data_IF_603677360537
#
_entry.id   IF_603677360537
#
_cell.length_a   1.000
_cell.length_b   1.000
_cell.length_c   1.000
_cell.angle_alpha   90.00
_cell.angle_beta   90.00
_cell.angle_gamma   90.00
#
_symmetry.space_group_name_H-M   'P 1'
#
loop_
_entity.id
_entity.type
_entity.pdbx_description
1 polymer ?
#
# COMPACT_ATOMS: atom_id res chain seq x y z
N UNK A 1 -5.38 10.37 -10.86
CA UNK A 1 -7.21 10.00 -10.05
C UNK A 1 -7.51 10.05 -9.21
N UNK A 2 -7.83 10.80 -8.13
CA UNK A 2 -7.97 10.09 -6.55
C UNK A 2 -8.58 8.88 -6.54
N UNK A 3 -9.75 8.52 -7.45
CA UNK A 3 -9.86 7.72 -7.49
C UNK A 3 -9.85 5.99 -8.21
N UNK A 4 -9.01 6.33 -9.46
CA UNK A 4 -9.12 4.90 -10.54
C UNK A 4 -7.90 5.21 -10.61
N UNK A 5 -6.66 5.97 -10.00
CA UNK A 5 -5.30 6.13 -10.25
C UNK A 5 -4.61 6.12 -11.11
N UNK A 6 -5.63 6.76 -12.38
CA UNK A 6 -5.61 7.28 -13.81
C UNK A 6 -4.50 8.64 -14.01
N UNK A 7 -3.57 9.06 -14.21
CA UNK A 7 -2.60 9.90 -14.63
C UNK A 7 -2.92 10.75 -15.53
N UNK A 8 -3.37 12.40 -15.11
CA UNK A 8 -4.03 13.07 -15.65
C UNK A 8 -3.41 13.80 -16.44
N UNK A 9 -2.21 14.32 -16.18
CA UNK A 9 -1.11 14.54 -17.08
C UNK A 9 -0.48 14.25 -18.05
N UNK A 10 -1.00 13.33 -18.33
CA UNK A 10 -0.30 12.38 -19.85
C UNK A 10 -1.56 11.68 -20.38
N UNK A 11 -2.49 12.01 -20.48
CA UNK A 11 -4.04 11.25 -21.66
C UNK A 11 -4.39 12.90 -21.40
N UNK A 12 -4.71 14.31 -21.01
CA UNK A 12 -5.08 15.28 -20.62
C UNK A 12 -5.62 15.62 -22.29
N UNK A 13 -4.38 15.36 -23.53
CA UNK A 13 -4.55 15.51 -24.94
C UNK A 13 -5.83 14.48 -25.64
N UNK A 14 -6.39 13.60 -25.21
CA UNK A 14 -7.00 12.77 -26.12
C UNK A 14 -8.57 12.54 -25.28
N UNK A 15 -8.94 12.78 -24.24
CA UNK A 15 -10.28 13.24 -24.17
C UNK A 15 -10.62 14.41 -23.62
N UNK A 16 -12.33 14.33 -24.34
CA UNK A 16 -13.00 15.48 -23.64
C UNK A 16 -13.79 15.65 -22.69
N UNK A 17 -13.41 14.54 -21.50
CA UNK A 17 -14.01 14.74 -20.35
C UNK A 17 -12.67 15.51 -19.52
N UNK A 18 -13.61 16.95 -19.39
CA UNK A 18 -13.39 18.14 -18.23
C UNK A 18 -12.97 16.92 -16.60
N UNK A 19 -11.20 17.84 -16.43
CA UNK A 19 -10.45 17.31 -15.14
C UNK A 19 -11.30 17.93 -13.86
N UNK A 20 -12.06 17.63 -13.14
CA UNK A 20 -12.76 17.95 -11.87
C UNK A 20 -11.71 17.92 -10.86
N UNK A 21 -11.86 19.07 -9.75
CA UNK A 21 -11.38 18.67 -8.40
C UNK A 21 -12.42 19.08 -7.81
N UNK A 22 -12.35 18.66 -6.18
CA UNK A 22 -12.60 18.57 -5.12
C UNK A 22 -13.02 20.52 -4.81
N UNK A 23 -13.97 21.04 -4.72
CA UNK A 23 -14.54 22.28 -4.36
C UNK A 23 -14.18 22.72 -2.76
N UNK A 24 -14.46 22.10 -1.72
CA UNK A 24 -14.29 22.42 -0.99
C UNK A 24 -12.65 22.00 -0.12
N UNK A 25 -11.93 21.36 -0.72
CA UNK A 25 -10.83 20.63 -0.27
C UNK A 25 -9.48 21.51 -1.49
N UNK A 26 -9.97 21.39 -2.29
CA UNK A 26 -9.22 21.58 -3.50
C UNK A 26 -7.69 21.51 -4.06
N UNK A 27 -7.85 20.02 -3.48
CA UNK A 27 -6.89 18.73 -3.57
C UNK A 27 -6.93 17.62 -4.21
N UNK A 28 -8.36 16.94 -4.12
CA UNK A 28 -8.51 16.07 -4.68
C UNK A 28 -8.93 16.24 -5.95
N UNK A 29 -8.05 15.78 -7.09
CA UNK A 29 -8.24 15.61 -8.59
C UNK A 29 -8.66 14.36 -9.38
N UNK A 30 -9.76 14.84 -10.11
CA UNK A 30 -10.60 13.37 -10.65
C UNK A 30 -10.24 13.76 -11.84
N UNK A 31 -10.48 12.71 -12.76
CA UNK A 31 -10.43 12.47 -14.17
C UNK A 31 -12.03 12.81 -14.96
N UNK A 32 -12.68 13.36 -14.03
CA UNK A 32 -14.33 13.68 -14.67
C UNK A 32 -15.05 13.65 -13.28
N UNK A 33 -16.36 13.77 -13.39
CA UNK A 33 -17.97 13.96 -12.57
C UNK A 33 -17.72 12.52 -11.93
N UNK A 34 -17.70 11.30 -12.92
CA UNK A 34 -18.28 9.75 -12.16
C UNK A 34 -17.54 9.58 -11.61
N UNK A 35 -15.89 9.79 -11.59
CA UNK A 35 -14.72 9.55 -10.86
C UNK A 35 -14.94 10.29 -9.33
N UNK A 36 -15.51 11.65 -9.36
CA UNK A 36 -15.69 12.29 -8.23
C UNK A 36 -16.59 11.51 -7.02
N UNK A 37 -17.64 11.88 -7.88
CA UNK A 37 -19.14 11.02 -7.50
C UNK A 37 -19.16 9.75 -6.59
N UNK A 38 -18.12 8.52 -7.73
CA UNK A 38 -17.98 7.08 -7.07
C UNK A 38 -16.74 7.05 -5.95
N UNK A 39 -16.49 8.33 -5.79
CA UNK A 39 -15.24 8.47 -4.67
C UNK A 39 -16.01 8.68 -2.84
N UNK A 40 -16.48 7.54 -3.01
CA UNK A 40 -17.04 7.46 -1.46
C UNK A 40 -15.92 7.54 -0.02
N UNK A 41 -15.03 7.10 -0.44
CA UNK A 41 -13.62 7.36 0.51
C UNK A 41 -13.14 8.89 0.85
N UNK A 42 -13.41 9.94 -0.21
CA UNK A 42 -13.13 11.01 0.35
C UNK A 42 -13.21 11.73 0.81
N UNK A 43 -14.60 11.62 1.43
CA UNK A 43 -14.89 12.14 2.88
C UNK A 43 -14.42 12.09 3.89
N UNK A 44 -13.90 11.17 4.16
CA UNK A 44 -13.09 10.66 5.28
C UNK A 44 -11.67 11.45 5.41
N UNK A 45 -11.24 11.97 3.90
CA UNK A 45 -10.09 12.83 4.02
C UNK A 45 -9.88 14.04 3.29
N UNK A 46 -11.09 14.69 3.44
CA UNK A 46 -11.38 15.39 2.82
C UNK A 46 -10.39 17.05 3.58
N UNK A 47 -11.20 16.94 4.99
CA UNK A 47 -10.10 18.12 5.65
C UNK A 47 -9.10 18.25 6.23
N UNK A 48 -8.52 16.71 5.70
CA UNK A 48 -6.74 16.60 5.82
C UNK A 48 -6.20 17.24 4.61
N UNK A 49 -6.88 16.82 3.49
CA UNK A 49 -6.36 17.36 2.16
C UNK A 49 -6.38 18.81 1.99
N UNK A 50 -7.39 19.44 2.24
CA UNK A 50 -7.67 21.03 2.56
C UNK A 50 -6.88 21.73 3.21
N UNK A 51 -6.46 20.95 4.67
CA UNK A 51 -5.26 21.45 5.49
C UNK A 51 -3.63 21.12 4.91
N UNK A 52 -3.56 20.26 4.12
CA UNK A 52 -2.28 19.84 3.27
C UNK A 52 -2.34 20.87 2.30
N UNK A 53 -3.08 21.31 1.73
CA UNK A 53 -3.28 22.27 0.27
C UNK A 53 -2.34 23.52 1.02
N UNK A 54 -2.76 24.13 2.42
CA UNK A 54 -2.40 25.40 2.39
C UNK A 54 -1.01 24.99 3.39
N UNK A 55 -0.56 24.31 3.93
CA UNK A 55 0.34 23.54 4.77
C UNK A 55 1.25 22.83 4.04
N UNK A 56 2.69 23.23 3.56
CA UNK A 56 3.31 23.05 2.63
C UNK A 56 3.92 21.62 3.56
N UNK A 57 4.12 21.48 5.33
CA UNK A 57 4.91 20.57 6.18
C UNK A 57 4.01 19.46 6.11
N UNK A 58 2.78 19.38 5.57
CA UNK A 58 1.98 18.10 5.43
C UNK A 58 1.66 17.46 4.43
N UNK A 59 2.72 18.21 3.40
CA UNK A 59 2.40 17.51 1.66
C UNK A 59 3.36 16.10 1.56
N UNK A 60 4.17 15.71 2.32
CA UNK A 60 4.82 14.78 2.41
C UNK A 60 4.48 13.60 2.91
N UNK A 61 3.97 14.05 4.63
CA UNK A 61 3.48 13.05 5.53
C UNK A 61 2.38 13.18 4.83
N UNK A 62 1.42 13.63 4.19
CA UNK A 62 -0.51 12.87 4.39
C UNK A 62 -0.36 11.51 3.69
N UNK A 63 0.27 11.20 2.90
CA UNK A 63 0.04 9.96 2.00
C UNK A 63 -0.62 8.84 2.59
N UNK A 64 0.17 8.61 3.55
CA UNK A 64 0.05 7.04 4.45
C UNK A 64 -1.55 7.94 5.41
N UNK A 65 -0.83 8.37 5.83
CA UNK A 65 -2.38 8.98 6.39
C UNK A 65 -4.10 9.65 5.82
N UNK A 66 -3.83 9.95 4.91
CA UNK A 66 -4.91 9.99 3.77
C UNK A 66 -5.36 8.54 3.41
N UNK A 67 -4.72 7.32 3.12
CA UNK A 67 -4.90 5.96 2.57
C UNK A 67 -5.64 5.61 4.34
N UNK A 68 -4.89 5.83 5.37
CA UNK A 68 -5.95 5.48 6.78
C UNK A 68 -6.78 6.42 6.90
N UNK A 69 -6.89 6.91 6.89
CA UNK A 69 -8.81 8.21 7.32
C UNK A 69 -9.70 7.92 6.21
N UNK A 70 -9.23 7.58 4.80
CA UNK A 70 -9.83 6.56 3.88
C UNK A 70 -10.62 5.06 4.15
N UNK A 71 -10.08 4.87 4.67
CA UNK A 71 -10.37 3.08 5.37
C UNK A 71 -10.69 3.19 6.60
N UNK A 72 -10.58 4.24 7.84
CA UNK A 72 -11.42 4.57 8.67
C UNK A 72 -12.80 4.82 8.72
N UNK A 73 -13.17 5.75 7.39
CA UNK A 73 -14.30 6.03 7.22
C UNK A 73 -15.10 5.34 6.34
N UNK A 74 -14.31 4.72 5.55
CA UNK A 74 -14.83 3.31 4.84
C UNK A 74 -15.97 2.21 6.06
N UNK A 75 -14.86 1.83 6.94
CA UNK A 75 -15.16 1.11 8.06
C UNK A 75 -16.08 1.15 8.83
N UNK A 76 -16.66 2.65 9.18
CA UNK A 76 -18.03 2.87 9.87
C UNK A 76 -18.59 2.94 8.53
N UNK A 77 -18.89 3.36 7.06
CA UNK A 77 -19.76 3.70 6.59
C UNK A 77 -20.11 2.07 5.68
N UNK A 78 -19.23 1.21 5.58
CA UNK A 78 -19.52 -0.13 5.23
C UNK A 78 -18.74 -1.45 6.30
N UNK A 79 -18.95 -1.57 7.53
CA UNK A 79 -18.64 -2.22 8.26
C UNK A 79 -17.72 -3.88 7.70
N UNK A 80 -19.14 -4.23 6.94
CA UNK A 80 -18.94 -5.81 5.80
C UNK A 80 -18.15 -5.98 5.37
N UNK A 81 -17.33 -4.52 4.45
CA UNK A 81 -16.18 -5.24 3.65
C UNK A 81 -15.06 -5.19 4.74
N UNK A 82 -15.21 -5.16 5.87
CA UNK A 82 -13.86 -4.67 6.40
C UNK A 82 -13.75 -5.86 7.59
N UNK A 83 -14.44 -6.71 7.17
CA UNK A 83 -14.33 -8.34 8.25
C UNK A 83 -12.86 -9.24 7.69
N UNK A 84 -12.44 -9.14 6.48
CA UNK A 84 -11.69 -9.55 6.34
C UNK A 84 -9.93 -9.31 6.43
N UNK A 85 -10.10 -7.55 7.16
CA UNK A 85 -9.06 -7.18 7.65
C UNK A 85 -8.63 -7.47 9.32
N UNK A 86 -9.98 -7.99 9.82
CA UNK A 86 -9.43 -9.13 10.81
C UNK A 86 -8.11 -10.36 11.09
N UNK A 87 -8.36 -10.69 9.27
CA UNK A 87 -7.12 -11.78 9.28
C UNK A 87 -6.03 -11.55 8.69
N UNK A 88 -5.91 -10.03 7.92
CA UNK A 88 -4.80 -9.83 8.13
C UNK A 88 -3.28 -9.94 8.92
N UNK A 89 -2.29 -9.74 8.61
CA UNK A 89 -1.16 -9.98 9.63
C UNK A 89 -0.89 -8.38 10.54
N UNK A 90 -0.69 -8.78 11.54
CA UNK A 90 0.02 -7.64 12.00
C UNK A 90 1.19 -7.70 12.59
N UNK A 91 2.27 -6.95 12.46
CA UNK A 91 3.68 -7.07 13.54
C UNK A 91 3.76 -6.35 14.85
N UNK A 92 3.08 -5.77 14.99
CA UNK A 92 2.58 -5.10 16.68
C UNK A 92 3.29 -5.82 17.39
N UNK A 93 2.92 -7.03 18.02
CA UNK A 93 3.78 -7.89 18.71
C UNK A 93 4.92 -8.04 18.40
N UNK A 94 5.62 -8.23 17.49
CA UNK A 94 6.55 -8.32 17.17
C UNK A 94 7.60 -7.32 17.09
N UNK A 95 7.74 -5.73 17.21
CA UNK A 95 8.20 -4.54 17.29
C UNK A 95 8.73 -4.93 18.53
N UNK A 96 9.94 -3.92 18.50
CA UNK A 96 10.31 -2.97 19.57
C UNK A 96 9.32 -2.40 20.55
N UNK A 97 9.79 -2.75 22.27
CA UNK A 97 8.54 -1.90 22.61
C UNK A 97 8.27 -0.21 22.33
N UNK A 98 9.95 0.08 22.07
CA UNK A 98 9.77 1.89 22.12
C UNK A 98 8.98 2.28 20.47
N UNK A 99 8.76 1.15 19.67
CA UNK A 99 8.09 1.32 18.45
C UNK A 99 6.94 0.78 18.28
N UNK A 100 6.26 0.22 19.70
CA UNK A 100 4.78 -0.66 19.78
C UNK A 100 4.09 0.94 20.18
N UNK A 101 5.05 1.40 21.39
CA UNK A 101 4.66 2.50 22.14
C UNK A 101 4.14 4.11 21.04
N UNK A 102 5.49 3.88 20.65
CA UNK A 102 5.26 5.01 19.33
C UNK A 102 3.77 4.83 18.47
N UNK A 103 3.56 3.34 18.01
CA UNK A 103 2.49 3.44 17.16
C UNK A 103 1.22 3.15 18.29
N UNK A 104 1.15 2.38 19.53
CA UNK A 104 -0.16 3.08 20.42
C UNK A 104 -0.45 4.72 20.33
N UNK A 105 0.74 5.51 20.76
CA UNK A 105 0.68 6.82 20.93
C UNK A 105 0.15 7.75 19.30
N UNK A 106 0.60 7.42 18.34
CA UNK A 106 -0.18 7.70 16.98
C UNK A 106 -1.52 7.27 16.67
N UNK A 107 -2.24 5.84 17.21
CA UNK A 107 -2.87 5.65 17.08
C UNK A 107 -3.95 6.62 18.05
N UNK A 108 -4.07 6.56 19.40
CA UNK A 108 -4.52 7.57 20.18
C UNK A 108 -4.64 8.82 19.28
N UNK A 109 -3.60 9.90 19.27
CA UNK A 109 -3.73 10.58 18.48
C UNK A 109 -4.96 10.58 17.22
N UNK A 110 -4.91 9.90 16.55
CA UNK A 110 -5.44 9.56 15.20
C UNK A 110 -7.08 9.30 16.21
N UNK A 111 -7.36 8.88 16.89
CA UNK A 111 -8.33 8.40 17.48
C UNK A 111 -9.08 9.88 17.86
N UNK A 112 -7.94 10.56 18.74
CA UNK A 112 -8.89 11.76 19.20
C UNK A 112 -9.03 12.66 18.13
N UNK A 113 -8.68 12.70 16.84
CA UNK A 113 -9.38 13.35 16.20
C UNK A 113 -10.45 12.90 14.92
N UNK A 114 -11.23 11.98 15.52
CA UNK A 114 -12.31 10.92 15.10
C UNK A 114 -13.59 11.30 15.74
N UNK A 115 -14.68 11.52 15.16
CA UNK A 115 -15.74 11.68 15.76
C UNK A 115 -16.37 10.83 16.66
N UNK A 116 -17.17 11.23 18.04
CA UNK A 116 -17.29 9.90 18.79
C UNK A 116 -17.48 8.48 18.59
N UNK A 117 -18.41 8.53 17.24
CA UNK A 117 -19.38 7.44 16.94
C UNK A 117 -18.49 6.67 15.96
N UNK A 118 -17.25 7.06 15.73
CA UNK A 118 -16.06 6.72 14.69
C UNK A 118 -14.96 6.04 16.00
N UNK A 119 -14.64 6.43 16.95
CA UNK A 119 -13.68 6.22 17.67
C UNK A 119 -13.72 4.47 18.35
N UNK A 120 -12.41 4.35 18.77
CA UNK A 120 -12.41 2.94 18.90
C UNK A 120 -11.40 2.89 19.57
N UNK A 121 -11.24 1.24 20.65
CA UNK A 121 -10.30 1.02 21.38
C UNK A 121 -9.26 1.12 20.92
N UNK A 122 -8.13 2.17 21.56
CA UNK A 122 -6.31 2.36 20.94
C UNK A 122 -5.97 1.13 20.81
N UNK A 123 -5.53 -0.04 20.96
CA UNK A 123 -4.69 -0.83 20.84
C UNK A 123 -5.79 -1.59 19.57
N UNK A 124 -7.08 -1.83 19.48
CA UNK A 124 -7.96 -2.42 18.15
C UNK A 124 -7.47 -1.07 17.07
N UNK A 125 -7.34 0.40 17.14
CA UNK A 125 -6.55 1.18 16.00
C UNK A 125 -5.20 0.87 15.85
N UNK A 126 -4.38 0.71 17.20
CA UNK A 126 -3.14 0.40 16.36
C UNK A 126 -2.50 -0.90 15.85
N UNK A 127 -3.69 -1.61 16.40
CA UNK A 127 -3.39 -3.06 15.79
C UNK A 127 -3.77 -3.11 13.97
N UNK A 128 -4.79 -2.30 14.04
CA UNK A 128 -5.83 -1.58 12.45
C UNK A 128 -4.73 -0.88 11.49
N UNK A 129 -3.52 0.15 12.46
CA UNK A 129 -2.46 0.75 11.56
C UNK A 129 -1.25 -0.66 11.23
N UNK A 130 -0.97 -1.22 11.92
CA UNK A 130 -0.03 -2.01 11.62
C UNK A 130 -0.28 -3.50 10.57
N UNK A 131 -1.66 -3.76 10.61
CA UNK A 131 -2.00 -4.46 9.72
C UNK A 131 -2.11 -3.63 8.09
N UNK A 132 -2.49 -2.53 7.66
CA UNK A 132 -2.75 -1.86 7.22
C UNK A 132 -1.46 -1.58 6.36
N UNK A 133 -0.42 -1.12 7.63
CA UNK A 133 1.22 -0.72 6.86
C UNK A 133 1.91 -2.01 6.60
N UNK A 134 1.46 -3.42 7.26
CA UNK A 134 2.27 -4.86 6.57
C UNK A 134 1.57 -5.52 5.46
N UNK A 135 0.18 -4.78 5.09
CA UNK A 135 -0.36 -5.62 3.59
C UNK A 135 -0.67 -4.52 2.92
N UNK A 136 -0.51 -3.47 2.54
CA UNK A 136 -0.54 -2.36 1.76
C UNK A 136 -0.10 -2.56 0.75
N UNK A 137 -0.21 -2.81 -0.74
CA UNK A 137 0.05 -2.76 -2.00
C UNK A 137 0.57 -1.71 -2.97
N UNK A 138 1.76 -1.55 -2.95
CA UNK A 138 1.66 -0.20 -3.87
C UNK A 138 1.28 -0.02 -5.25
N UNK A 139 0.18 0.00 -6.18
CA UNK A 139 -0.46 0.75 -7.21
C UNK A 139 0.79 0.82 -8.21
N UNK A 140 0.93 0.42 -9.36
CA UNK A 140 1.76 1.37 -10.57
C UNK A 140 1.36 0.82 -11.92
N UNK A 141 1.75 1.58 -12.45
CA UNK A 141 0.81 1.73 -14.17
C UNK A 141 1.99 0.34 -15.11
N UNK A 142 1.33 0.00 -16.51
CA UNK A 142 2.26 -1.05 -17.08
C UNK A 142 3.19 -0.41 -17.02
N UNK A 143 4.62 0.49 -16.75
CA UNK A 143 5.97 1.38 -16.66
C UNK A 143 6.35 1.20 -15.56
N UNK A 144 5.74 0.63 -14.34
CA UNK A 144 6.05 0.45 -13.11
C UNK A 144 6.26 1.23 -12.17
N UNK A 145 5.30 2.75 -12.80
CA UNK A 145 5.68 4.10 -12.30
C UNK A 145 4.54 4.11 -11.03
N UNK A 146 5.05 4.18 -9.86
CA UNK A 146 3.88 4.34 -8.42
C UNK A 146 3.10 5.29 -8.62
N UNK A 147 1.84 5.24 -8.67
CA UNK A 147 0.39 5.86 -9.10
C UNK A 147 -0.04 6.08 -7.23
N UNK A 148 -0.05 4.92 -6.71
CA UNK A 148 -0.61 5.24 -4.98
C UNK A 148 -0.67 3.90 -4.41
N UNK A 149 -1.17 3.70 -3.55
CA UNK A 149 -1.30 2.52 -2.73
C UNK A 149 -2.72 2.18 -2.46
N UNK A 150 -3.49 0.65 -2.00
CA UNK A 150 -4.02 0.02 -2.18
C UNK A 150 -4.13 -1.63 -1.19
N UNK A 151 -5.35 -1.34 -0.38
CA UNK A 151 -5.42 -2.64 0.57
C UNK A 151 -6.54 -3.30 -0.37
N UNK A 152 -5.64 -4.76 -0.80
CA UNK A 152 -6.41 -6.00 -1.37
C UNK A 152 -6.29 -7.16 -0.41
N UNK A 153 -7.13 -7.23 0.57
CA UNK A 153 -6.88 -8.45 1.57
C UNK A 153 -6.75 -9.92 1.07
N UNK A 154 -7.19 -10.13 -0.30
CA UNK A 154 -7.17 -11.50 -0.77
C UNK A 154 -5.94 -11.77 -1.70
N UNK A 155 -5.23 -10.50 -1.60
CA UNK A 155 -3.55 -10.37 -2.67
C UNK A 155 -2.92 -10.02 -1.29
N UNK A 156 -3.04 -10.13 -0.10
CA UNK A 156 -1.94 -9.59 0.75
C UNK A 156 -2.04 -11.16 1.61
N UNK A 157 -2.73 -12.05 1.48
CA UNK A 157 -2.40 -13.31 1.73
C UNK A 157 -1.28 -14.24 1.00
N UNK A 158 -0.56 -13.73 -0.34
CA UNK A 158 0.18 -14.50 -1.21
C UNK A 158 1.33 -14.13 -0.23
N UNK A 159 2.62 -15.43 0.18
CA UNK A 159 3.43 -15.23 0.47
C UNK A 159 4.46 -14.77 -0.15
N UNK A 160 5.70 -14.61 0.50
CA UNK A 160 7.22 -14.08 -0.48
C UNK A 160 8.20 -15.22 -0.97
N UNK A 161 8.75 -15.19 -2.32
CA UNK A 161 9.85 -15.79 -3.00
C UNK A 161 10.52 -14.97 -3.64
N UNK A 162 11.67 -14.91 -3.38
CA UNK A 162 12.29 -13.93 -4.19
C UNK A 162 12.63 -14.65 -6.02
N UNK A 163 12.39 -16.26 -5.43
CA UNK A 163 11.87 -16.83 -7.01
C UNK A 163 10.53 -17.08 -7.15
N UNK A 164 9.74 -15.84 -7.49
CA UNK A 164 8.36 -16.15 -7.34
C UNK A 164 7.63 -16.73 -8.73
N UNK A 165 6.18 -17.36 -8.34
CA UNK A 165 5.89 -18.29 -9.43
C UNK A 165 4.50 -17.45 -9.60
N UNK A 166 3.98 -15.53 -9.14
CA UNK A 166 3.25 -15.40 -9.59
C UNK A 166 3.91 -14.05 -9.54
N UNK A 167 3.17 -13.29 -10.65
CA UNK A 167 3.70 -12.03 -10.31
C UNK A 167 2.03 -10.77 -10.12
N UNK A 168 1.47 -9.54 -9.70
CA UNK A 168 1.13 -8.60 -9.25
C UNK A 168 1.18 -7.63 -10.36
N UNK A 169 -0.07 -6.88 -10.87
CA UNK A 169 -0.19 -6.17 -11.82
C UNK A 169 -1.53 -5.55 -11.53
N UNK A 170 -1.50 -4.40 -11.99
CA UNK A 170 -2.52 -3.42 -12.24
C UNK A 170 -3.61 -3.04 -13.23
N UNK A 171 -5.07 -3.28 -13.10
CA UNK A 171 -5.72 -2.94 -14.49
C UNK A 171 -6.25 -1.82 -14.06
N UNK A 172 -6.84 -0.96 -14.95
CA UNK A 172 -7.85 0.45 -14.81
C UNK A 172 -8.31 0.59 -13.24
N UNK A 173 -8.12 1.43 -12.79
CA UNK A 173 -9.15 1.54 -11.66
C UNK A 173 -8.19 0.99 -10.40
N UNK A 174 -7.21 0.62 -10.59
CA UNK A 174 -6.65 -0.15 -9.54
C UNK A 174 -7.14 -1.17 -9.37
N UNK A 175 -7.44 -2.12 -10.00
CA UNK A 175 -7.86 -3.27 -10.03
C UNK A 175 -7.14 -4.65 -9.90
N UNK A 176 -6.30 -4.84 -8.99
CA UNK A 176 -5.04 -6.05 -8.72
C UNK A 176 -5.71 -7.64 -9.48
N UNK A 177 -4.37 -7.89 -9.78
CA UNK A 177 -4.48 -8.94 -10.75
C UNK A 177 -3.54 -9.85 -9.95
N UNK A 178 -3.61 -11.36 -10.34
CA UNK A 178 -2.27 -12.10 -9.80
C UNK A 178 -2.22 -13.01 -10.96
N UNK A 179 -1.19 -13.38 -11.57
CA UNK A 179 -0.95 -14.20 -13.01
C UNK A 179 0.24 -14.94 -12.95
N UNK A 180 -0.09 -16.50 -12.72
CA UNK A 180 1.27 -17.28 -12.90
C UNK A 180 2.07 -17.06 -13.81
N UNK A 181 3.40 -17.24 -14.09
CA UNK A 181 4.76 -16.53 -14.85
C UNK A 181 4.78 -18.22 -14.84
N UNK A 182 5.50 -18.89 -14.25
CA UNK A 182 5.23 -20.27 -14.43
C UNK A 182 4.23 -21.48 -13.77
N UNK A 183 4.36 -22.64 -14.56
CA UNK A 183 3.40 -23.71 -14.02
C UNK A 183 3.48 -24.10 -12.54
N UNK A 184 2.50 -24.14 -12.42
CA UNK A 184 2.08 -24.05 -10.64
C UNK A 184 1.22 -25.57 -10.28
N UNK A 185 1.69 -26.55 -9.89
CA UNK A 185 0.97 -27.72 -10.10
C UNK A 185 0.11 -27.91 -8.38
N UNK A 186 -1.20 -29.05 -8.67
CA UNK A 186 -1.56 -28.64 -7.20
C UNK A 186 -1.35 -29.10 -6.16
N UNK A 187 -1.17 -28.30 -5.00
CA UNK A 187 -0.63 -28.55 -3.78
C UNK A 187 0.48 -26.97 -3.58
N UNK A 188 1.23 -26.81 -4.44
CA UNK A 188 2.13 -25.68 -4.64
C UNK A 188 1.35 -24.77 -4.07
N UNK A 189 2.40 -24.15 -3.16
CA UNK A 189 1.84 -22.41 -2.94
C UNK A 189 2.23 -21.43 -3.65
N UNK A 190 1.40 -20.66 -4.30
CA UNK A 190 1.49 -19.42 -5.18
C UNK A 190 2.57 -18.57 -4.04
N UNK A 191 3.76 -18.12 -3.87
CA UNK A 191 4.52 -16.75 -4.03
C UNK A 191 4.40 -15.42 -4.91
N UNK A 192 4.43 -14.49 -4.49
CA UNK A 192 5.06 -13.36 -5.19
C UNK A 192 6.16 -12.71 -4.53
N UNK A 193 6.25 -11.80 -5.54
CA UNK A 193 7.91 -11.03 -4.97
C UNK A 193 7.13 -9.48 -4.11
N UNK A 194 7.96 -9.42 -2.78
CA UNK A 194 7.41 -8.39 -1.78
C UNK A 194 8.82 -7.45 -2.08
N UNK A 195 9.44 -7.28 -2.62
CA UNK A 195 11.10 -6.49 -2.87
C UNK A 195 11.46 -6.56 -4.03
N UNK A 196 12.24 -5.87 -4.81
CA UNK A 196 13.12 -5.51 -5.91
C UNK A 196 14.26 -6.72 -6.22
N UNK A 197 13.49 -7.37 -7.02
CA UNK A 197 14.31 -8.65 -7.10
C UNK A 197 16.06 -8.54 -8.10
N UNK A 198 16.49 -7.71 -8.58
CA UNK A 198 17.66 -7.05 -9.12
C UNK A 198 18.20 -6.87 -7.86
N UNK A 199 18.42 -6.54 -6.67
CA UNK A 199 19.28 -6.38 -5.22
C UNK A 199 19.84 -8.11 -5.04
N UNK A 200 21.04 -7.93 -4.22
CA UNK A 200 22.21 -9.11 -4.02
C UNK A 200 20.59 -9.80 -2.81
N UNK A 201 21.04 -11.15 -2.92
CA UNK A 201 20.27 -11.55 -1.77
C UNK A 201 20.52 -10.74 -0.58
N UNK A 202 21.65 -10.66 0.05
CA UNK A 202 21.89 -10.15 1.38
C UNK A 202 20.95 -8.61 1.68
N UNK A 203 20.89 -8.07 0.78
CA UNK A 203 20.08 -6.40 0.42
C UNK A 203 18.69 -7.10 0.54
N UNK A 204 18.03 -7.75 -0.17
CA UNK A 204 16.40 -8.20 -0.24
C UNK A 204 16.30 -9.09 1.22
N UNK A 205 16.82 -9.96 1.97
CA UNK A 205 16.90 -9.99 2.94
C UNK A 205 16.42 -9.09 4.42
N UNK A 206 17.57 -8.11 4.12
CA UNK A 206 17.36 -7.04 4.78
C UNK A 206 15.93 -6.19 5.02
N UNK A 207 15.93 -6.06 3.16
CA UNK A 207 14.42 -5.18 3.09
C UNK A 207 13.53 -5.81 3.59
N UNK A 208 13.35 -7.59 4.03
CA UNK A 208 12.38 -8.16 3.83
C UNK A 208 12.17 -8.13 5.26
N UNK A 209 12.84 -8.18 6.19
CA UNK A 209 13.29 -8.38 7.94
C UNK A 209 12.77 -6.87 7.90
N UNK A 210 13.29 -5.96 8.13
CA UNK A 210 12.67 -4.23 8.49
C UNK A 210 11.60 -4.08 7.54
N UNK A 211 11.18 -4.99 6.65
CA UNK A 211 9.75 -4.37 6.13
C UNK A 211 8.23 -5.10 6.63
N UNK A 212 8.90 -6.34 6.58
CA UNK A 212 7.89 -7.39 6.57
C UNK A 212 8.28 -8.60 8.00
N UNK A 213 8.85 -8.57 8.73
CA UNK A 213 9.69 -9.26 10.04
C UNK A 213 10.25 -10.57 9.50
N UNK A 214 9.90 -11.00 8.54
CA UNK A 214 10.53 -12.76 8.71
C UNK A 214 11.83 -12.28 7.62
N UNK A 215 12.71 -13.80 7.81
CA UNK A 215 14.15 -14.00 6.86
C UNK A 215 13.69 -15.06 5.57
N UNK A 216 13.94 -14.61 4.41
CA UNK A 216 13.53 -15.38 3.28
C UNK A 216 14.40 -16.68 3.09
N UNK A 217 13.74 -18.01 2.99
CA UNK A 217 14.35 -18.73 2.95
C UNK A 217 14.27 -19.83 1.59
N UNK A 218 13.68 -18.82 0.50
CA UNK A 218 14.00 -19.64 -0.53
C UNK A 218 15.01 -19.97 -1.48
N UNK A 219 14.85 -20.85 -2.43
CA UNK A 219 16.09 -21.20 -3.28
C UNK A 219 17.36 -19.96 -3.73
N UNK A 220 16.80 -19.01 -4.60
CA UNK A 220 17.68 -17.89 -4.40
C UNK A 220 18.16 -17.21 -3.68
N UNK A 221 17.79 -17.34 -2.15
CA UNK A 221 18.27 -16.81 -0.40
C UNK A 221 19.36 -18.00 -0.36
N UNK A 222 19.13 -19.47 -0.60
CA UNK A 222 19.81 -20.54 0.05
C UNK A 222 20.63 -21.41 -0.59
N UNK A 223 20.56 -21.29 -2.30
CA UNK A 223 21.27 -22.21 -2.90
C UNK A 223 22.59 -20.87 -3.03
N UNK A 224 23.88 -21.57 -2.67
CA UNK A 224 25.26 -20.93 -3.04
C UNK A 224 25.30 -20.21 -4.44
N UNK A 225 24.71 -21.04 -4.79
CA UNK A 225 25.08 -20.58 -6.85
C UNK A 225 24.58 -19.59 -6.98
N UNK A 226 22.85 -19.73 -7.10
CA UNK A 226 21.72 -18.37 -6.93
C UNK A 226 22.36 -17.30 -6.48
N UNK A 227 22.52 -17.63 -5.09
CA UNK A 227 23.19 -16.14 -4.15
C UNK A 227 24.40 -15.61 -4.87
N UNK A 228 25.39 -16.43 -5.17
CA UNK A 228 26.13 -15.67 -6.39
C UNK A 228 26.29 -14.82 -7.90
N UNK A 229 25.26 -15.68 -8.68
CA UNK A 229 24.40 -14.75 -9.56
C UNK A 229 23.84 -13.50 -9.28
N UNK A 230 23.63 -12.95 -8.39
CA UNK A 230 23.11 -11.55 -7.60
C UNK A 230 23.91 -10.75 -7.28
N UNK A 231 25.17 -11.44 -7.61
CA UNK A 231 26.23 -10.30 -6.95
C UNK A 231 26.73 -9.57 -8.71
N UNK A 232 27.09 -8.35 -8.66
CA UNK A 232 27.25 -7.92 -9.71
C UNK A 232 28.50 -7.88 -10.47
N UNK A 233 28.58 -7.95 -11.18
CA UNK A 233 29.94 -8.38 -11.93
C UNK A 233 30.95 -7.05 -12.07
N UNK A 234 30.48 -6.18 -12.29
CA UNK A 234 30.79 -4.87 -12.12
C UNK A 234 29.61 -3.53 -12.12
N UNK A 235 30.42 -2.49 -11.86
CA UNK A 235 29.02 -1.29 -11.36
C UNK A 235 29.92 0.06 -11.47
N UNK A 236 29.67 0.99 -12.65
CA UNK A 236 29.37 2.72 -11.82
C UNK A 236 28.45 3.30 -11.66
N UNK A 237 28.79 4.26 -10.52
CA UNK A 237 28.00 5.29 -9.72
C UNK A 237 27.94 6.19 -10.33
N UNK A 238 26.58 6.54 -11.08
CA UNK A 238 26.56 8.27 -11.46
C UNK A 238 26.48 9.13 -10.55
N UNK A 239 27.42 9.78 -10.54
CA UNK A 239 27.31 10.98 -9.43
C UNK A 239 26.12 12.15 -9.90
#
# INVERSE_FOLDING_TARGET
CTRCFRRIREEGERRKNAVVTCESCRGAVYCGVRCREDDDAHAGECALVQRAVTDPRLRSATRGLRMFLRLLYLRAAHPHRFEALGALQSHLAHLPPAQQARLRGMAGAVNSMLPPPAQMPVEALADMMSKVHTNLHGVVDAAGRALGSGLYPAAAMFNHSCAPNAVVSFARGGRLRVRAIVLIAEGDEVCIAYTELYAAAAARRAALESKKAFLCTCTRCTDPVAVRHDLPLEGWACE
#
